data_IF_434000880976
#
_entry.id   IF_434000880976
#
_cell.length_a   1.000
_cell.length_b   1.000
_cell.length_c   1.000
_cell.angle_alpha   90.00
_cell.angle_beta   90.00
_cell.angle_gamma   90.00
#
_symmetry.space_group_name_H-M   'P 1'
#
loop_
_entity.id
_entity.type
_entity.pdbx_description
1 polymer ?
#
# COMPACT_ATOMS: atom_id res chain seq x y z
N UNK A 1 -5.26 3.87 -26.76
CA UNK A 1 -5.42 5.48 -26.11
C UNK A 1 -3.84 5.55 -25.74
N UNK A 2 -3.83 7.15 -25.56
CA UNK A 2 -2.65 8.09 -25.11
C UNK A 2 -2.77 7.51 -23.90
N UNK A 3 -2.26 6.88 -22.61
CA UNK A 3 -1.96 7.10 -21.11
C UNK A 3 -0.40 7.00 -21.15
N UNK A 4 -0.51 7.50 -19.75
CA UNK A 4 0.61 7.80 -18.45
C UNK A 4 0.48 7.48 -17.48
N UNK A 5 1.83 6.23 -16.96
CA UNK A 5 1.50 6.10 -15.83
C UNK A 5 2.41 5.95 -14.80
N UNK A 6 2.62 6.70 -13.66
CA UNK A 6 3.89 6.66 -12.68
C UNK A 6 3.73 6.23 -11.57
N UNK A 7 5.05 5.29 -10.95
CA UNK A 7 4.46 4.83 -9.45
C UNK A 7 6.21 4.37 -9.34
N UNK A 8 6.19 4.21 -8.00
CA UNK A 8 7.51 3.84 -6.88
C UNK A 8 8.17 2.99 -7.83
N UNK A 9 7.21 1.48 -8.20
CA UNK A 9 8.08 0.47 -8.67
C UNK A 9 7.43 0.26 -10.86
N UNK A 10 8.30 -0.41 -11.34
CA UNK A 10 7.50 -0.55 -12.87
C UNK A 10 6.80 -1.81 -12.83
N UNK A 11 6.32 -2.73 -11.56
CA UNK A 11 5.32 -3.74 -11.54
C UNK A 11 4.33 -3.04 -11.72
N UNK A 12 4.45 -1.94 -10.56
CA UNK A 12 3.35 -1.38 -9.91
C UNK A 12 2.97 -0.41 -11.23
N UNK A 13 3.46 0.14 -12.36
CA UNK A 13 3.05 0.77 -13.87
C UNK A 13 2.53 -0.32 -14.33
N UNK A 14 3.14 -1.41 -14.73
CA UNK A 14 2.66 -2.34 -15.21
C UNK A 14 1.36 -2.81 -14.87
N UNK A 15 0.64 -3.00 -13.42
CA UNK A 15 -0.51 -3.48 -13.17
C UNK A 15 -1.31 -2.49 -13.90
N UNK A 16 -1.48 -0.96 -13.39
CA UNK A 16 -1.70 -0.09 -13.93
C UNK A 16 -2.28 0.03 -15.57
N UNK A 17 -0.79 -0.01 -16.18
CA UNK A 17 -1.05 -0.18 -17.71
C UNK A 17 -1.69 -1.37 -18.29
N UNK A 18 -1.71 -2.02 -17.79
CA UNK A 18 -2.71 -3.46 -18.24
C UNK A 18 -4.16 -3.48 -18.12
N UNK A 19 -4.51 -2.63 -17.19
CA UNK A 19 -5.90 -1.78 -16.70
C UNK A 19 -6.20 -1.18 -17.85
N UNK A 20 -5.54 -0.17 -18.45
CA UNK A 20 -5.62 0.75 -19.33
C UNK A 20 -5.84 0.29 -20.95
N UNK A 21 -4.72 -0.90 -21.00
CA UNK A 21 -5.01 -1.73 -21.81
C UNK A 21 -5.91 -2.29 -22.66
N UNK A 22 -6.99 -3.19 -21.35
CA UNK A 22 -7.85 -3.88 -21.23
C UNK A 22 -9.03 -2.92 -21.40
N UNK A 23 -8.83 -1.63 -21.93
CA UNK A 23 -10.29 -0.52 -22.01
C UNK A 23 -10.50 -0.02 -20.55
N UNK A 24 -10.42 0.36 -19.80
CA UNK A 24 -10.36 0.49 -18.27
C UNK A 24 -10.59 1.94 -18.35
N UNK A 25 -10.63 2.53 -17.07
CA UNK A 25 -10.38 4.05 -17.17
C UNK A 25 -9.29 4.31 -16.07
N UNK A 26 -8.78 5.70 -15.59
CA UNK A 26 -7.49 6.04 -14.94
C UNK A 26 -7.72 5.38 -13.66
N UNK A 27 -9.20 5.50 -12.88
CA UNK A 27 -9.55 5.25 -11.34
C UNK A 27 -9.17 2.99 -11.57
N UNK A 28 -9.54 2.57 -12.47
CA UNK A 28 -9.11 0.92 -12.63
C UNK A 28 -7.74 0.79 -12.57
N UNK A 29 -7.02 1.87 -13.54
CA UNK A 29 -5.50 1.81 -13.37
C UNK A 29 -4.55 2.41 -11.77
N UNK A 30 -5.52 2.91 -11.37
CA UNK A 30 -5.07 3.64 -10.29
C UNK A 30 -5.23 2.45 -8.80
N UNK A 31 -6.62 1.70 -8.94
CA UNK A 31 -6.71 0.62 -8.61
C UNK A 31 -5.81 -0.41 -8.23
N UNK A 32 -5.48 -0.85 -9.38
CA UNK A 32 -4.57 -1.87 -9.42
C UNK A 32 -3.35 -1.76 -9.60
N UNK A 33 -2.47 -0.38 -9.83
CA UNK A 33 -1.45 -0.17 -8.81
C UNK A 33 -1.47 -0.11 -7.13
N UNK A 34 -2.58 0.44 -6.76
CA UNK A 34 -2.88 0.59 -5.44
C UNK A 34 -2.52 -1.13 -4.73
N UNK A 35 -3.49 -1.94 -5.16
CA UNK A 35 -2.80 -3.34 -4.97
C UNK A 35 -1.58 -4.03 -5.61
N UNK A 36 -1.36 -3.51 -6.86
CA UNK A 36 0.29 -4.10 -7.03
C UNK A 36 1.19 -3.38 -5.75
N UNK A 37 1.61 -2.34 -5.58
CA UNK A 37 2.22 -2.01 -5.00
C UNK A 37 2.45 -2.72 -3.27
N UNK A 38 1.18 -2.72 -2.90
CA UNK A 38 1.11 -3.82 -1.83
C UNK A 38 2.05 -5.33 -1.55
N UNK A 39 2.73 -5.29 -2.63
CA UNK A 39 2.92 -6.93 -2.83
C UNK A 39 4.55 -6.64 -3.32
N UNK A 40 4.44 -5.51 -4.38
CA UNK A 40 6.00 -5.13 -4.97
C UNK A 40 6.62 -4.33 -4.55
N UNK A 41 6.20 -3.32 -3.37
CA UNK A 41 6.77 -1.97 -2.81
C UNK A 41 6.71 -2.48 -1.10
N UNK A 42 6.82 -3.93 -0.54
CA UNK A 42 6.96 -3.94 1.01
C UNK A 42 7.46 -2.87 1.26
N UNK A 43 7.38 -2.59 2.53
CA UNK A 43 7.81 -2.11 3.38
C UNK A 43 7.36 -0.32 3.56
N UNK A 44 7.12 -0.34 2.26
CA UNK A 44 6.13 1.14 1.56
C UNK A 44 4.98 1.06 1.44
N UNK A 45 4.23 0.44 0.93
CA UNK A 45 2.82 -0.01 1.02
C UNK A 45 2.37 -0.86 1.66
N UNK A 46 1.35 -1.29 2.05
CA UNK A 46 0.36 -2.48 2.90
C UNK A 46 -1.29 -1.96 2.75
N UNK A 47 -1.47 -3.44 2.45
CA UNK A 47 -2.95 -3.93 2.66
C UNK A 47 -3.45 -3.35 4.53
N UNK A 48 -2.37 -3.57 4.68
CA UNK A 48 -2.58 -2.61 6.70
C UNK A 48 -2.26 -1.17 6.90
N UNK A 49 -1.93 -0.27 5.72
CA UNK A 49 -1.80 0.66 5.74
C UNK A 49 -3.09 1.91 5.58
N UNK A 50 -3.06 3.28 5.17
CA UNK A 50 -3.87 4.11 5.52
C UNK A 50 -3.57 4.96 3.82
N UNK A 51 -4.20 5.68 3.07
CA UNK A 51 -3.95 6.45 2.00
C UNK A 51 -5.29 7.58 1.83
N UNK A 52 -4.54 8.16 0.86
CA UNK A 52 -5.71 8.97 -0.06
C UNK A 52 -5.45 8.67 -1.62
N UNK A 53 -6.58 9.26 -2.35
CA UNK A 53 -6.77 9.42 -3.68
C UNK A 53 -7.58 10.80 -3.80
N UNK A 54 -6.87 11.88 -4.56
CA UNK A 54 -7.44 12.75 -5.35
C UNK A 54 -7.73 12.55 -6.96
N UNK A 55 -8.81 12.10 -6.84
CA UNK A 55 -9.81 11.89 -8.41
C UNK A 55 -10.51 13.24 -9.09
N UNK A 56 -9.76 13.25 -10.56
CA UNK A 56 -10.65 14.33 -11.08
C UNK A 56 -11.59 13.33 -12.42
N UNK A 57 -12.73 13.45 -12.50
CA UNK A 57 -13.29 13.22 -13.60
C UNK A 57 -13.71 14.12 -14.34
N UNK A 58 -12.91 14.41 -15.83
CA UNK A 58 -13.26 15.06 -16.63
C UNK A 58 -14.84 15.44 -16.81
N UNK A 59 -15.40 14.34 -17.20
CA UNK A 59 -17.28 14.52 -18.00
C UNK A 59 -18.11 15.24 -16.31
N UNK A 60 -17.63 15.00 -15.11
CA UNK A 60 -18.14 15.66 -14.33
C UNK A 60 -17.69 16.91 -13.73
N UNK A 61 -16.79 17.97 -14.60
CA UNK A 61 -15.64 18.40 -14.26
C UNK A 61 -15.33 18.62 -12.81
N UNK A 62 -15.26 17.54 -11.45
CA UNK A 62 -15.06 17.99 -10.14
C UNK A 62 -14.24 16.80 -10.02
N UNK A 63 -12.91 17.38 -8.92
CA UNK A 63 -12.47 17.01 -8.31
C UNK A 63 -12.74 16.15 -7.04
N UNK A 64 -12.60 15.01 -6.68
CA UNK A 64 -12.70 14.16 -5.22
C UNK A 64 -11.54 13.56 -4.56
N UNK A 65 -11.55 14.11 -3.22
CA UNK A 65 -10.40 13.19 -2.60
C UNK A 65 -11.25 11.96 -1.87
N UNK A 66 -10.43 11.25 -1.52
CA UNK A 66 -11.07 10.07 -1.25
C UNK A 66 -10.10 9.66 -0.08
N UNK A 67 -10.71 10.11 1.04
CA UNK A 67 -9.59 9.16 2.59
C UNK A 67 -9.65 8.12 3.11
N UNK A 68 -9.12 6.97 2.84
CA UNK A 68 -8.79 5.90 3.34
C UNK A 68 -7.57 6.26 4.52
N UNK A 69 -7.00 6.93 5.25
CA UNK A 69 -6.24 6.85 5.80
C UNK A 69 -6.57 6.06 7.14
N UNK A 70 -5.66 5.93 8.19
CA UNK A 70 -5.67 4.85 9.38
C UNK A 70 -6.36 5.84 10.20
N UNK A 71 -6.93 5.60 11.28
CA UNK A 71 -7.50 5.93 12.18
C UNK A 71 -7.37 4.97 13.57
N UNK A 72 -6.54 6.03 14.72
CA UNK A 72 -6.38 5.79 15.76
C UNK A 72 -7.89 4.43 16.70
N UNK A 73 -6.81 3.81 17.44
CA UNK A 73 -8.03 2.61 18.07
C UNK A 73 -8.15 3.24 19.08
N UNK A 74 -9.75 2.81 19.66
CA UNK A 74 -9.85 3.41 20.95
C UNK A 74 -11.02 4.08 20.76
N UNK A 75 -11.70 4.64 19.72
CA UNK A 75 -12.96 6.13 19.94
C UNK A 75 -14.29 5.33 20.94
N UNK A 76 -13.89 5.83 21.81
CA UNK A 76 -15.75 6.05 22.66
C UNK A 76 -14.49 5.09 23.74
N UNK A 77 -13.58 5.07 24.23
CA UNK A 77 -12.87 4.28 25.21
C UNK A 77 -12.91 5.34 26.46
N UNK A 78 -12.90 4.73 27.38
CA UNK A 78 -12.65 5.86 28.88
C UNK A 78 -11.14 5.09 28.88
N UNK A 79 -10.38 5.52 30.26
CA UNK A 79 -9.12 5.44 30.51
C UNK A 79 -8.17 5.15 29.86
N UNK A 80 -6.76 5.95 30.77
CA UNK A 80 -5.65 5.19 30.23
C UNK A 80 -5.14 3.72 29.67
N UNK A 81 -4.46 3.74 28.49
CA UNK A 81 -4.36 2.65 27.94
C UNK A 81 -1.96 2.92 28.01
N UNK A 82 -1.45 1.89 28.75
CA UNK A 82 -0.32 2.24 28.15
C UNK A 82 -0.02 1.12 27.22
N UNK A 83 0.69 2.01 25.51
CA UNK A 83 0.79 1.35 24.87
C UNK A 83 2.24 0.45 24.89
N UNK A 84 1.50 -0.89 24.14
CA UNK A 84 2.80 -1.74 23.67
C UNK A 84 3.74 -1.12 22.83
N UNK A 85 4.54 -0.20 23.31
CA UNK A 85 5.40 0.27 22.70
C UNK A 85 7.13 -0.58 22.94
N UNK A 86 8.02 -0.52 22.04
CA UNK A 86 9.63 -0.95 22.59
C UNK A 86 10.48 -0.11 21.43
N UNK A 87 11.55 0.58 21.71
CA UNK A 87 12.08 0.98 21.00
C UNK A 87 12.97 -0.14 20.01
N UNK A 88 13.23 0.51 18.82
CA UNK A 88 14.22 -0.20 17.77
C UNK A 88 15.20 0.46 17.01
N UNK A 89 16.59 0.66 17.19
CA UNK A 89 17.37 1.31 16.60
C UNK A 89 17.33 1.45 14.89
N UNK A 90 17.65 1.88 14.06
CA UNK A 90 17.42 1.88 12.90
C UNK A 90 18.79 2.86 12.07
N UNK A 91 19.28 1.69 11.66
CA UNK A 91 20.60 2.82 11.12
C UNK A 91 20.66 2.88 9.43
N UNK A 92 20.38 4.44 9.51
CA UNK A 92 20.51 4.90 8.44
C UNK A 92 22.15 5.24 7.55
N UNK A 93 22.18 5.35 6.44
CA UNK A 93 23.48 5.84 6.25
C UNK A 93 24.58 6.84 7.28
N UNK A 94 23.69 7.99 7.43
CA UNK A 94 24.72 8.83 8.27
C UNK A 94 23.51 8.81 9.26
N UNK A 95 22.83 8.47 9.38
CA UNK A 95 22.13 8.63 11.52
C UNK A 95 21.84 7.17 11.83
N UNK A 96 21.71 7.01 13.14
CA UNK A 96 21.11 6.32 13.91
C UNK A 96 19.57 6.76 14.53
N UNK A 97 18.51 6.01 14.39
CA UNK A 97 17.54 6.51 14.95
C UNK A 97 16.53 5.83 15.26
N UNK A 98 16.07 6.10 16.19
CA UNK A 98 15.11 4.64 17.35
C UNK A 98 13.61 5.07 16.80
N UNK A 99 12.90 4.20 16.43
CA UNK A 99 11.80 4.13 16.21
C UNK A 99 11.11 3.15 17.20
N UNK A 100 9.79 3.48 17.66
CA UNK A 100 9.04 2.76 18.65
C UNK A 100 7.71 1.38 17.52
N UNK A 101 8.31 0.24 17.85
CA UNK A 101 7.38 -0.56 17.30
C UNK A 101 6.59 -1.05 17.98
N UNK A 102 5.58 -2.23 18.03
CA UNK A 102 4.62 -3.42 18.87
C UNK A 102 3.43 -3.06 18.58
N UNK A 103 2.33 -3.78 19.40
CA UNK A 103 1.30 -3.32 19.07
C UNK A 103 0.37 -2.24 19.29
N UNK A 104 1.14 -1.29 19.94
CA UNK A 104 0.28 0.16 20.00
C UNK A 104 0.71 1.09 18.65
N UNK A 105 1.62 0.68 18.06
CA UNK A 105 2.07 1.70 16.95
C UNK A 105 1.17 1.17 15.77
N UNK A 106 -0.01 0.29 15.65
CA UNK A 106 -1.42 -0.17 14.45
C UNK A 106 -2.22 0.48 14.82
N UNK A 107 -2.27 1.58 13.34
CA UNK A 107 -3.65 2.14 13.94
C UNK A 107 -4.74 0.88 12.84
N UNK A 108 -5.90 1.60 12.87
CA UNK A 108 -7.27 1.08 12.43
C UNK A 108 -6.73 0.69 10.47
N UNK A 109 -6.87 -0.29 10.23
CA UNK A 109 -6.33 0.26 8.28
C UNK A 109 -7.63 0.42 7.55
N UNK A 110 -6.71 1.66 6.65
CA UNK A 110 -7.98 2.09 5.37
C UNK A 110 -8.11 1.49 4.04
N UNK A 111 -6.88 0.98 3.74
CA UNK A 111 -6.50 0.52 2.36
C UNK A 111 -7.45 0.07 1.66
N UNK A 112 -7.57 -0.99 2.33
CA UNK A 112 -8.50 -1.89 1.48
C UNK A 112 -9.59 -1.75 1.72
N UNK A 113 -10.46 -1.38 2.52
CA UNK A 113 -11.65 -0.41 2.84
C UNK A 113 -11.71 0.54 1.22
N UNK A 114 -10.77 1.49 1.18
CA UNK A 114 -10.57 2.84 0.39
C UNK A 114 -10.55 1.92 -1.07
N UNK A 115 -9.79 1.11 -1.01
CA UNK A 115 -9.42 0.86 -2.67
C UNK A 115 -11.09 0.29 -3.48
N UNK A 116 -11.99 -0.72 -2.40
CA UNK A 116 -12.77 -1.23 -2.78
C UNK A 116 -14.00 -0.03 -3.04
N UNK A 117 -13.98 0.73 -2.28
CA UNK A 117 -14.60 1.82 -2.32
C UNK A 117 -14.20 2.86 -3.56
N UNK A 118 -13.63 2.80 -3.91
CA UNK A 118 -13.11 3.53 -5.21
C UNK A 118 -13.66 3.12 -6.56
N UNK A 119 -12.87 1.30 -6.20
CA UNK A 119 -13.63 0.63 -7.59
C UNK A 119 -15.29 0.87 -7.85
N UNK A 120 -15.98 0.47 -6.67
CA UNK A 120 -17.71 0.33 -6.68
C UNK A 120 -17.64 2.06 -7.14
N UNK A 121 -17.20 2.60 -6.99
CA UNK A 121 -17.63 4.20 -7.40
C UNK A 121 -17.54 4.37 -8.35
N UNK A 122 -16.29 4.33 -8.99
CA UNK A 122 -15.48 4.92 -10.30
C UNK A 122 -14.93 3.80 -10.90
N UNK A 123 -14.35 2.69 -10.93
CA UNK A 123 -14.05 2.03 -11.48
C UNK A 123 -15.15 1.15 -12.62
N UNK A 124 -14.67 0.40 -14.06
CA UNK A 124 -15.75 -0.23 -14.91
C UNK A 124 -14.94 -1.55 -15.31
N UNK A 125 -13.69 -1.95 -14.30
CA UNK A 125 -13.52 -3.54 -15.12
C UNK A 125 -13.97 -4.22 -13.41
N UNK A 126 -13.81 -5.52 -13.60
CA UNK A 126 -14.66 -6.02 -12.47
C UNK A 126 -13.22 -6.20 -11.83
N UNK A 127 -13.96 -6.24 -10.27
CA UNK A 127 -12.71 -6.66 -9.21
C UNK A 127 -11.80 -7.46 -9.70
N UNK A 128 -12.32 -8.69 -10.24
CA UNK A 128 -11.39 -10.08 -10.25
C UNK A 128 -9.71 -9.50 -11.35
N UNK A 129 -10.08 -8.41 -12.39
CA UNK A 129 -9.34 -8.34 -13.16
C UNK A 129 -8.68 -7.35 -12.95
N UNK A 130 -8.85 -6.17 -11.98
CA UNK A 130 -8.04 -5.06 -11.56
C UNK A 130 -6.94 -5.80 -10.59
N UNK A 131 -7.34 -7.08 -9.62
CA UNK A 131 -6.48 -7.74 -8.29
C UNK A 131 -5.94 -9.11 -9.36
N UNK A 132 -5.52 -9.26 -10.84
CA UNK A 132 -5.17 -10.07 -11.23
C UNK A 132 -3.74 -10.01 -11.00
N UNK A 133 -2.85 -8.91 -11.11
CA UNK A 133 -1.63 -8.54 -11.35
C UNK A 133 -0.99 -8.57 -9.91
N UNK A 134 -1.60 -7.98 -8.91
CA UNK A 134 -0.88 -8.19 -7.72
C UNK A 134 -0.96 -9.34 -7.18
N UNK A 135 -1.85 -10.34 -7.27
CA UNK A 135 -2.55 -11.94 -6.92
C UNK A 135 -0.97 -12.91 -7.84
N UNK A 136 -0.90 -12.41 -9.19
CA UNK A 136 0.10 -12.98 -9.80
C UNK A 136 1.62 -12.76 -9.24
N UNK A 137 1.90 -11.40 -8.88
CA UNK A 137 2.99 -10.95 -7.99
C UNK A 137 3.18 -11.40 -7.08
N UNK A 138 2.24 -11.98 -5.98
CA UNK A 138 1.86 -12.53 -4.31
C UNK A 138 2.14 -14.01 -4.92
N UNK A 139 1.99 -14.47 -5.86
CA UNK A 139 1.83 -16.15 -5.63
C UNK A 139 3.16 -16.65 -6.37
N UNK A 140 3.82 -15.65 -7.51
CA UNK A 140 5.24 -16.54 -8.49
C UNK A 140 6.03 -15.85 -7.65
N UNK A 141 6.05 -14.64 -7.10
CA UNK A 141 7.48 -14.22 -6.53
C UNK A 141 7.53 -12.86 -7.46
N UNK A 142 8.32 -12.19 -7.00
CA UNK A 142 8.90 -10.50 -7.56
C UNK A 142 10.33 -10.83 -7.56
N UNK A 143 11.38 -10.66 -8.48
CA UNK A 143 13.03 -10.26 -8.56
C UNK A 143 12.66 -8.93 -7.61
N UNK A 144 13.83 -8.56 -6.40
CA UNK A 144 14.02 -7.75 -5.94
C UNK A 144 14.85 -6.93 -6.49
N UNK A 145 14.71 -5.55 -6.72
CA UNK A 145 15.51 -4.40 -7.45
C UNK A 145 16.08 -4.05 -6.16
N UNK A 146 17.42 -2.82 -6.12
CA UNK A 146 18.17 -2.37 -5.38
C UNK A 146 17.05 -1.82 -4.24
N UNK A 147 16.54 -0.98 -4.52
CA UNK A 147 15.35 0.09 -3.71
C UNK A 147 14.44 -0.87 -2.53
N UNK A 148 13.96 -2.15 -3.36
CA UNK A 148 13.35 -2.97 -2.06
C UNK A 148 14.88 -3.74 -1.57
N UNK A 149 15.52 -3.91 -1.99
CA UNK A 149 16.95 -4.11 -0.69
C UNK A 149 17.40 -3.74 -0.12
N UNK A 150 17.17 -2.15 -0.40
CA UNK A 150 17.78 -1.48 0.53
C UNK A 150 16.71 -1.12 1.54
N UNK A 151 15.72 -0.64 1.26
CA UNK A 151 14.41 -0.66 2.19
C UNK A 151 14.42 -2.15 3.04
N UNK A 152 14.19 -3.46 2.63
CA UNK A 152 14.07 -4.64 3.55
C UNK A 152 15.21 -4.58 4.38
N UNK A 153 16.49 -4.46 3.71
CA UNK A 153 18.02 -4.37 5.14
C UNK A 153 17.90 -3.50 6.22
N UNK A 154 17.64 -2.07 5.15
CA UNK A 154 17.30 -1.02 6.45
C UNK A 154 16.04 -1.79 7.98
N UNK A 155 15.20 -2.56 7.39
CA UNK A 155 13.91 -2.21 8.17
C UNK A 155 14.20 -3.82 8.69
N UNK A 156 15.24 -4.43 8.42
CA UNK A 156 15.31 -6.11 8.69
C UNK A 156 14.95 -6.10 9.72
N UNK A 157 15.12 -5.38 11.42
CA UNK A 157 15.17 -5.60 12.69
C UNK A 157 13.65 -5.64 12.49
N UNK A 158 12.71 -4.98 11.92
CA UNK A 158 11.37 -4.84 11.97
C UNK A 158 10.77 -6.00 11.47
N UNK A 159 11.11 -6.09 10.19
CA UNK A 159 10.19 -7.12 9.51
C UNK A 159 10.60 -8.89 9.97
N UNK A 160 11.69 -8.67 10.14
CA UNK A 160 12.01 -10.27 11.23
C UNK A 160 11.77 -10.17 12.65
N UNK A 161 11.07 -9.52 13.00
CA UNK A 161 10.56 -9.57 14.52
C UNK A 161 9.91 -10.68 14.58
N UNK A 162 9.16 -11.37 13.82
CA UNK A 162 8.64 -12.49 14.13
C UNK A 162 8.84 -13.34 13.41
N UNK A 163 8.44 -14.88 13.91
CA UNK A 163 8.67 -16.10 13.29
C UNK A 163 7.72 -15.99 11.66
N UNK A 164 7.01 -15.33 11.35
CA UNK A 164 5.88 -15.19 10.61
C UNK A 164 6.42 -14.36 9.43
N UNK A 165 7.18 -13.05 9.88
CA UNK A 165 8.26 -12.24 9.33
C UNK A 165 9.52 -12.97 8.51
N UNK A 166 10.01 -13.45 9.50
CA UNK A 166 11.02 -14.64 9.09
C UNK A 166 10.74 -15.73 7.94
N UNK A 167 9.90 -16.06 7.87
CA UNK A 167 9.36 -17.02 7.11
C UNK A 167 9.05 -16.14 5.21
N UNK A 168 9.25 -14.94 5.43
CA UNK A 168 8.20 -14.15 4.31
C UNK A 168 9.74 -13.37 3.93
N UNK A 169 10.42 -12.94 4.60
CA UNK A 169 11.76 -11.89 4.12
C UNK A 169 13.08 -12.55 4.83
#
# INVERSE_FOLDING_TARGET
MRAVVAAGHHLTCEAASLMLKEGGNAFDAAVAAGFASTVVEPTLSSLGGGGFMLAYKRVEGKEKLFDFFVNTSGKGRNGEIEPHFFPITVNFRDSLQDFHIGMGSVAVPGVIKGLLHIHDKLCTLPLKKILEPAIRYARDGVVLNESQAYFLHLLEPIITLSDTGKSIY
#
